data_IF_983089156699
#
_entry.id   IF_983089156699
#
_cell.length_a   1.000
_cell.length_b   1.000
_cell.length_c   1.000
_cell.angle_alpha   90.00
_cell.angle_beta   90.00
_cell.angle_gamma   90.00
#
_symmetry.space_group_name_H-M   'P 1'
#
loop_
_entity.id
_entity.type
_entity.pdbx_description
1 polymer ?
#
# COMPACT_ATOMS: atom_id res chain seq x y z
N UNK A 1 -5.81 -0.91 -6.78
CA UNK A 1 -6.40 -0.77 -5.82
C UNK A 1 -6.54 0.25 -5.16
N UNK A 2 -6.83 0.26 -3.78
CA UNK A 2 -7.52 1.78 -3.17
C UNK A 2 -7.63 1.83 -1.86
N UNK A 3 -7.34 2.67 -0.91
CA UNK A 3 -7.87 2.35 0.40
C UNK A 3 -8.44 3.50 0.70
N UNK A 4 -9.86 3.23 1.92
CA UNK A 4 -10.44 4.55 2.35
C UNK A 4 -9.81 4.78 3.98
N UNK A 5 -10.34 5.52 4.11
CA UNK A 5 -9.93 6.55 5.39
C UNK A 5 -11.73 6.96 6.04
N UNK A 6 -11.95 7.11 7.07
CA UNK A 6 -12.27 7.54 7.80
C UNK A 6 -12.37 7.72 9.47
N UNK A 7 -12.43 9.44 9.89
CA UNK A 7 -12.10 9.96 11.59
C UNK A 7 -13.15 9.17 12.40
N UNK A 8 -12.64 8.65 13.27
CA UNK A 8 -13.40 7.79 14.48
C UNK A 8 -13.53 9.13 15.82
N UNK A 9 -14.39 9.07 16.22
CA UNK A 9 -14.76 10.00 17.58
C UNK A 9 -14.55 11.43 17.42
N UNK A 10 -15.16 11.61 16.44
CA UNK A 10 -14.98 13.07 16.01
C UNK A 10 -13.64 14.00 15.47
N UNK A 11 -12.63 12.75 15.06
CA UNK A 11 -11.72 13.59 14.48
C UNK A 11 -12.05 14.33 13.19
N UNK A 12 -10.55 15.41 13.21
CA UNK A 12 -11.22 16.10 11.97
C UNK A 12 -10.64 15.41 10.56
N UNK A 13 -10.99 15.45 9.65
CA UNK A 13 -11.08 14.55 8.36
C UNK A 13 -10.20 14.84 7.64
N UNK A 14 -9.22 16.31 7.92
CA UNK A 14 -7.88 16.30 7.00
C UNK A 14 -7.21 15.29 8.06
N UNK A 15 -7.27 14.09 8.64
CA UNK A 15 -6.61 13.22 9.52
C UNK A 15 -6.41 12.00 8.55
N UNK A 16 -7.17 12.19 7.95
CA UNK A 16 -7.35 10.86 6.85
C UNK A 16 -6.55 11.25 5.50
N UNK A 17 -6.10 12.28 5.14
CA UNK A 17 -5.03 12.68 4.02
C UNK A 17 -3.98 11.61 3.47
N UNK A 18 -3.48 11.59 4.73
CA UNK A 18 -2.07 10.74 4.99
C UNK A 18 -2.24 8.74 4.41
N UNK A 19 -4.18 9.05 4.73
CA UNK A 19 -4.30 7.08 4.51
C UNK A 19 -5.47 6.92 3.55
N UNK A 20 -5.56 8.33 2.79
CA UNK A 20 -6.38 8.32 1.39
C UNK A 20 -5.91 7.48 0.33
N UNK A 21 -6.10 6.51 -0.06
CA UNK A 21 -5.48 6.46 -1.75
C UNK A 21 -6.63 5.74 -2.94
N UNK A 22 -6.91 6.65 -3.56
CA UNK A 22 -7.64 6.19 -4.49
C UNK A 22 -6.93 5.23 -5.59
N UNK A 23 -7.57 4.33 -6.14
CA UNK A 23 -7.55 3.98 -7.81
C UNK A 23 -7.37 4.98 -8.65
N UNK A 24 -5.89 5.67 -8.83
CA UNK A 24 -5.58 6.97 -9.59
C UNK A 24 -6.16 6.45 -10.94
N UNK A 25 -5.96 5.37 -11.71
CA UNK A 25 -6.49 4.71 -13.04
C UNK A 25 -7.68 4.80 -13.14
N UNK A 26 -8.98 5.14 -12.05
CA UNK A 26 -10.14 4.79 -12.23
C UNK A 26 -10.75 6.17 -11.71
N UNK A 27 -10.18 6.99 -10.69
CA UNK A 27 -10.56 8.27 -10.53
C UNK A 27 -11.56 7.57 -9.30
N UNK A 28 -11.40 7.03 -8.20
CA UNK A 28 -12.26 6.83 -7.01
C UNK A 28 -11.69 5.60 -6.03
N UNK A 29 -12.26 5.24 -5.24
CA UNK A 29 -12.74 4.39 -4.20
C UNK A 29 -13.05 2.76 -4.85
N UNK A 30 -12.57 2.84 -6.09
CA UNK A 30 -13.40 0.89 -6.93
C UNK A 30 -12.44 0.64 -7.83
N UNK A 31 -12.76 -0.44 -8.06
CA UNK A 31 -12.16 -1.21 -8.86
C UNK A 31 -12.81 -1.27 -10.54
N UNK A 32 -12.69 -1.64 -11.50
CA UNK A 32 -13.20 -1.55 -12.84
C UNK A 32 -14.08 -2.93 -12.66
N UNK A 33 -15.38 -2.61 -12.78
CA UNK A 33 -16.39 -3.66 -12.07
C UNK A 33 -16.44 -4.50 -13.40
N UNK A 34 -16.31 -4.44 -14.63
CA UNK A 34 -16.97 -5.58 -15.65
C UNK A 34 -15.58 -6.68 -15.47
N UNK A 35 -14.43 -6.51 -14.98
CA UNK A 35 -13.03 -7.70 -14.69
C UNK A 35 -13.13 -7.58 -13.48
N UNK A 36 -12.70 -6.69 -12.39
CA UNK A 36 -12.73 -7.09 -11.33
C UNK A 36 -13.22 -6.86 -10.00
N UNK A 37 -13.48 -7.18 -8.91
CA UNK A 37 -13.99 -6.92 -8.00
C UNK A 37 -13.22 -6.48 -6.77
N UNK A 38 -13.28 -6.07 -5.24
CA UNK A 38 -12.78 -5.15 -4.65
C UNK A 38 -12.53 -6.84 -3.63
N UNK A 39 -11.63 -7.14 -3.17
CA UNK A 39 -11.02 -7.90 -1.94
C UNK A 39 -10.07 -7.25 -0.89
N UNK A 40 -11.24 -7.16 0.14
CA UNK A 40 -10.23 -6.06 1.06
C UNK A 40 -9.31 -6.92 2.09
N UNK A 41 -7.82 -6.22 2.14
CA UNK A 41 -6.97 -6.73 2.49
C UNK A 41 -6.87 -6.97 3.86
N UNK A 42 -6.87 -5.34 4.54
CA UNK A 42 -7.50 -5.81 5.99
C UNK A 42 -8.09 -4.11 6.14
N UNK A 43 -8.87 -4.10 7.65
CA UNK A 43 -9.12 -2.84 8.26
C UNK A 43 -8.74 -2.74 9.28
N UNK A 44 -8.11 -1.79 10.18
CA UNK A 44 -7.07 -0.86 11.03
C UNK A 44 -7.87 0.53 11.65
N UNK A 45 -7.50 0.26 12.95
CA UNK A 45 -7.88 1.55 13.50
C UNK A 45 -6.34 2.23 13.72
N UNK A 46 -6.37 3.23 13.80
CA UNK A 46 -4.68 4.16 13.48
C UNK A 46 -4.95 4.86 14.86
N UNK A 47 -5.07 4.86 15.97
CA UNK A 47 -4.17 6.23 16.49
C UNK A 47 -3.41 7.02 16.39
N UNK A 48 -3.38 8.28 16.30
CA UNK A 48 -3.37 9.09 15.68
C UNK A 48 -2.22 10.26 16.87
N UNK A 49 -0.89 10.88 16.68
CA UNK A 49 -0.29 11.62 17.32
C UNK A 49 -1.25 12.56 18.25
N UNK A 50 -0.88 12.74 19.45
CA UNK A 50 -2.23 13.69 20.38
C UNK A 50 -1.91 15.15 19.78
N UNK A 51 -2.84 15.54 19.70
CA UNK A 51 -3.32 17.20 19.00
C UNK A 51 -3.73 17.92 20.67
N UNK A 52 -3.03 19.07 20.54
CA UNK A 52 -3.66 20.01 21.41
C UNK A 52 -4.00 21.06 20.66
N UNK A 53 -5.06 21.74 21.49
CA UNK A 53 -5.78 23.16 21.09
C UNK A 53 -6.18 23.77 22.12
N UNK A 54 -6.05 25.02 22.52
CA UNK A 54 -6.52 25.93 22.90
C UNK A 54 -8.22 25.84 23.19
N UNK A 55 -8.98 25.66 23.94
CA UNK A 55 -10.27 26.19 23.95
C UNK A 55 -10.65 27.04 25.42
N UNK A 56 -12.12 27.48 25.53
CA UNK A 56 -12.12 28.86 26.09
C UNK A 56 -13.24 27.93 27.12
N UNK A 57 -13.23 28.16 28.17
CA UNK A 57 -14.63 27.79 29.32
C UNK A 57 -14.78 28.92 29.58
N UNK A 58 -16.04 28.70 30.73
CA UNK A 58 -16.83 29.99 31.50
C UNK A 58 -16.52 29.36 32.64
N UNK A 59 -15.66 29.78 33.46
CA UNK A 59 -15.31 29.89 34.79
C UNK A 59 -16.44 31.28 35.69
N UNK A 60 -17.08 30.56 36.65
CA UNK A 60 -18.15 31.80 37.46
C UNK A 60 -17.58 31.13 38.85
N UNK A 61 -17.43 32.70 39.70
CA UNK A 61 -17.64 32.43 41.39
C UNK A 61 -18.68 32.98 42.02
N UNK A 62 -19.48 32.60 42.09
CA UNK A 62 -21.07 32.15 42.24
C UNK A 62 -21.54 32.61 41.30
N UNK A 63 -23.32 33.40 41.21
CA UNK A 63 -24.10 33.42 40.25
C UNK A 63 -23.19 34.88 39.24
N UNK A 64 -22.60 35.43 39.87
CA UNK A 64 -22.43 36.98 39.37
C UNK A 64 -21.46 37.12 38.53
N UNK A 65 -20.09 36.78 39.01
CA UNK A 65 -18.42 37.03 38.49
C UNK A 65 -18.07 35.79 37.54
N UNK A 66 -18.34 35.72 36.33
CA UNK A 66 -17.98 34.98 35.03
C UNK A 66 -16.94 35.62 34.35
N UNK A 67 -16.13 34.53 34.41
CA UNK A 67 -14.85 35.17 33.50
C UNK A 67 -14.57 33.45 32.15
N UNK A 68 -14.02 34.26 31.29
CA UNK A 68 -13.67 33.67 30.06
C UNK A 68 -12.38 32.93 30.01
N UNK A 69 -12.12 31.65 30.43
CA UNK A 69 -10.05 31.64 30.84
C UNK A 69 -10.05 30.23 29.72
N UNK A 70 -8.99 30.83 29.05
CA UNK A 70 -8.27 29.49 27.84
C UNK A 70 -8.00 28.38 29.18
N UNK A 71 -8.38 27.21 28.28
CA UNK A 71 -7.76 26.21 29.05
C UNK A 71 -6.81 24.53 27.21
N UNK A 72 -6.48 24.01 28.27
CA UNK A 72 -5.63 23.14 26.89
C UNK A 72 -6.55 22.04 27.08
N UNK A 73 -6.94 21.62 25.93
CA UNK A 73 -7.24 20.03 25.66
C UNK A 73 -6.61 19.46 24.98
N UNK A 74 -6.44 18.20 25.01
CA UNK A 74 -5.74 17.09 24.29
C UNK A 74 -6.88 16.38 23.44
N UNK A 75 -6.70 16.14 22.21
CA UNK A 75 -7.77 15.23 21.62
C UNK A 75 -6.96 13.74 20.72
N UNK A 76 -7.65 12.72 21.53
CA UNK A 76 -6.63 11.50 21.12
C UNK A 76 -7.18 11.28 19.73
N UNK A 77 -6.87 11.90 18.40
CA UNK A 77 -7.34 11.60 17.59
C UNK A 77 -7.56 9.97 16.62
N UNK A 78 -8.22 9.16 16.41
CA UNK A 78 -8.03 8.12 15.40
C UNK A 78 -8.90 7.95 13.94
N UNK A 79 -8.24 6.71 13.47
CA UNK A 79 -8.75 6.72 11.97
C UNK A 79 -9.12 5.64 11.50
N UNK A 80 -10.65 5.07 10.92
CA UNK A 80 -10.40 3.29 10.27
C UNK A 80 -10.04 3.49 8.83
N UNK A 81 -8.91 2.76 8.78
CA UNK A 81 -8.62 2.57 7.42
C UNK A 81 -8.86 1.25 6.67
N UNK A 82 -9.62 1.28 5.82
CA UNK A 82 -9.92 -0.10 4.83
C UNK A 82 -9.06 -0.32 3.87
N UNK A 83 -7.99 -1.11 3.36
CA UNK A 83 -7.25 -1.28 2.23
C UNK A 83 -8.17 -2.36 1.19
N UNK A 84 -8.14 -2.10 0.22
CA UNK A 84 -8.87 -3.19 -1.05
C UNK A 84 -7.78 -3.23 -2.23
N UNK A 85 -7.44 -4.22 -2.68
CA UNK A 85 -7.29 -4.88 -3.84
C UNK A 85 -7.95 -5.11 -4.49
N UNK A 86 -7.51 -5.06 -5.85
CA UNK A 86 -8.65 -5.49 -7.43
C UNK A 86 -8.23 -6.99 -8.04
N UNK A 87 -9.19 -7.73 -7.87
CA UNK A 87 -8.81 -9.03 -7.90
C UNK A 87 -9.41 -9.73 -9.43
N UNK A 88 -8.75 -10.15 -10.33
CA UNK A 88 -9.82 -10.75 -11.32
C UNK A 88 -10.84 -11.58 -11.13
N UNK A 89 -12.18 -10.73 -11.38
CA UNK A 89 -13.31 -12.09 -10.82
C UNK A 89 -13.21 -13.64 -11.74
N UNK A 90 -13.53 -14.62 -10.95
CA UNK A 90 -13.13 -15.96 -11.44
C UNK A 90 -14.03 -15.80 -13.02
N UNK A 91 -12.88 -17.15 -13.67
CA UNK A 91 -13.72 -17.03 -14.95
C UNK A 91 -13.83 -16.15 -16.15
N UNK A 92 -13.07 -14.79 -15.54
CA UNK A 92 -13.05 -13.52 -16.78
C UNK A 92 -11.52 -13.76 -17.36
N UNK A 93 -11.42 -13.87 -18.70
CA UNK A 93 -10.50 -13.56 -19.45
C UNK A 93 -9.93 -12.37 -19.63
N UNK A 94 -8.80 -11.59 -19.09
CA UNK A 94 -8.46 -10.44 -19.32
C UNK A 94 -8.04 -10.54 -20.41
N UNK A 95 -8.18 -9.20 -21.59
CA UNK A 95 -7.29 -9.06 -22.80
C UNK A 95 -5.94 -8.54 -22.27
N UNK A 96 -5.34 -8.74 -23.27
CA UNK A 96 -3.85 -8.51 -23.69
C UNK A 96 -3.69 -6.96 -23.15
N UNK A 97 -2.25 -6.12 -22.29
CA UNK A 97 -2.04 -5.50 -21.55
C UNK A 97 -3.44 -4.60 -20.90
N UNK A 98 -4.37 -5.46 -20.18
CA UNK A 98 -5.30 -5.06 -19.42
C UNK A 98 -4.88 -5.28 -17.84
N UNK A 99 -4.89 -4.58 -16.79
CA UNK A 99 -4.58 -4.17 -15.31
C UNK A 99 -3.12 -3.41 -15.29
N UNK A 100 -2.90 -3.20 -14.13
CA UNK A 100 -1.36 -2.49 -13.68
C UNK A 100 -0.65 -3.52 -13.29
N UNK A 101 0.54 -3.17 -14.23
CA UNK A 101 1.90 -4.00 -14.12
C UNK A 101 1.76 -3.21 -12.55
N UNK A 102 2.72 -4.15 -11.33
CA UNK A 102 3.49 -4.33 -10.61
C UNK A 102 5.06 -3.85 -10.63
N UNK A 103 5.64 -3.13 -10.02
CA UNK A 103 7.23 -2.64 -9.76
C UNK A 103 7.43 -2.82 -8.34
N UNK A 104 7.40 -3.53 -7.50
CA UNK A 104 7.66 -4.07 -5.99
C UNK A 104 6.85 -2.46 -5.35
N UNK A 105 7.70 -2.98 -4.36
CA UNK A 105 6.81 -2.11 -2.74
C UNK A 105 8.25 -1.46 -2.12
N UNK A 106 8.23 -0.55 -1.56
CA UNK A 106 8.98 0.10 -0.25
C UNK A 106 8.39 0.62 1.00
N UNK A 107 9.40 1.20 1.92
CA UNK A 107 8.73 2.32 2.76
C UNK A 107 9.64 3.27 2.57
N UNK A 108 9.58 4.29 3.28
CA UNK A 108 9.96 5.59 3.84
C UNK A 108 11.57 5.45 3.91
N UNK A 109 12.22 5.81 3.22
CA UNK A 109 13.93 5.46 3.20
C UNK A 109 14.50 4.29 3.07
N UNK A 110 13.81 3.24 2.41
CA UNK A 110 13.91 1.87 2.10
C UNK A 110 14.22 1.79 0.81
N UNK A 111 14.90 0.99 0.52
CA UNK A 111 14.96 0.49 -1.07
C UNK A 111 13.36 -0.66 -1.69
N UNK A 112 13.21 -0.57 -2.77
CA UNK A 112 12.50 -1.41 -3.44
C UNK A 112 13.14 -2.91 -3.38
N UNK A 113 12.87 -3.80 -2.89
CA UNK A 113 13.98 -4.98 -3.44
C UNK A 113 13.77 -5.56 -4.33
N UNK A 114 12.55 -5.43 -5.18
CA UNK A 114 12.53 -6.19 -6.40
C UNK A 114 13.05 -5.18 -7.95
N UNK A 115 13.30 -3.74 -7.38
CA UNK A 115 13.86 -2.64 -8.10
C UNK A 115 15.55 -2.54 -7.57
N UNK A 116 16.06 -2.94 -6.36
CA UNK A 116 17.11 -2.34 -5.76
C UNK A 116 17.42 -0.78 -5.57
N UNK A 117 16.29 -0.15 -5.86
CA UNK A 117 16.61 1.37 -6.07
C UNK A 117 15.26 1.94 -5.15
N UNK A 118 15.51 3.24 -4.30
CA UNK A 118 14.69 4.25 -3.97
C UNK A 118 13.72 4.54 -5.20
N UNK A 119 11.90 4.35 -4.19
CA UNK A 119 11.30 4.50 -5.10
C UNK A 119 10.87 3.84 -6.28
N UNK A 120 9.54 4.30 -7.10
CA UNK A 120 9.03 3.33 -8.06
C UNK A 120 10.30 3.51 -9.36
N UNK A 121 10.00 2.41 -10.00
CA UNK A 121 11.08 2.54 -11.20
C UNK A 121 9.90 3.10 -12.46
N UNK A 122 11.23 3.80 -13.28
CA UNK A 122 10.29 4.21 -14.58
C UNK A 122 9.03 5.25 -14.18
N UNK A 123 8.33 5.16 -15.04
CA UNK A 123 6.86 5.71 -14.56
C UNK A 123 6.20 5.20 -13.53
N UNK A 124 6.06 4.39 -13.25
CA UNK A 124 5.40 3.56 -12.33
C UNK A 124 4.67 4.95 -11.14
N UNK A 125 3.78 4.63 -10.95
CA UNK A 125 3.48 5.29 -9.97
C UNK A 125 3.25 5.29 -8.10
N UNK A 126 3.21 5.58 -7.21
CA UNK A 126 3.20 5.49 -5.61
C UNK A 126 1.61 4.94 -5.49
N UNK A 127 1.43 4.28 -5.03
CA UNK A 127 0.36 3.69 -4.18
C UNK A 127 0.22 3.40 -2.61
N UNK A 128 -0.41 4.08 -1.64
CA UNK A 128 -0.29 4.05 -0.30
C UNK A 128 -0.59 2.43 0.16
N UNK A 129 -0.31 1.83 0.69
CA UNK A 129 -0.81 0.27 1.63
C UNK A 129 -0.55 0.82 3.23
N UNK A 130 -1.48 0.62 3.49
CA UNK A 130 -2.29 1.12 4.90
C UNK A 130 -0.88 2.06 5.41
N UNK A 131 -0.05 2.46 6.64
CA UNK A 131 0.49 3.84 7.09
C UNK A 131 1.75 4.13 6.26
N UNK A 132 2.24 2.48 6.34
CA UNK A 132 3.85 2.87 5.70
C UNK A 132 4.42 2.42 4.56
N UNK A 133 3.39 1.53 4.05
CA UNK A 133 4.16 0.70 2.43
C UNK A 133 3.69 1.70 1.01
N UNK A 134 4.47 1.68 0.33
CA UNK A 134 3.99 2.20 -0.88
C UNK A 134 4.45 1.31 -2.07
N UNK A 135 3.54 0.82 -2.93
CA UNK A 135 3.16 -0.28 -3.98
C UNK A 135 3.76 0.64 -5.27
N UNK A 136 4.13 0.46 -6.57
CA UNK A 136 4.28 0.93 -7.80
C UNK A 136 3.13 0.11 -8.63
N UNK A 137 2.99 0.76 -8.93
CA UNK A 137 1.92 0.40 -10.30
C UNK A 137 2.04 0.88 -11.52
N UNK A 138 1.98 1.04 -13.06
CA UNK A 138 1.90 1.50 -14.19
C UNK A 138 0.59 0.44 -15.17
N UNK A 139 0.11 1.33 -15.62
CA UNK A 139 -0.18 1.34 -17.07
C UNK A 139 0.17 1.19 -18.22
N UNK A 140 1.39 1.58 -17.78
CA UNK A 140 2.25 2.54 -19.51
C UNK A 140 2.94 1.32 -19.83
N UNK A 141 2.57 -0.15 -20.52
CA UNK A 141 3.25 -0.91 -20.86
C UNK A 141 4.18 -0.73 -21.52
N UNK A 142 3.96 0.03 -23.03
CA UNK A 142 5.65 0.13 -23.25
C UNK A 142 6.49 0.39 -23.12
N UNK A 143 6.69 1.26 -21.83
CA UNK A 143 7.74 1.91 -21.12
C UNK A 143 8.36 1.17 -20.19
N UNK A 144 7.41 0.69 -19.22
CA UNK A 144 7.25 -0.17 -17.79
C UNK A 144 7.36 -1.37 -17.69
N UNK A 145 7.35 -1.81 -18.83
CA UNK A 145 7.09 -3.39 -18.94
C UNK A 145 8.27 -4.37 -18.49
N UNK A 146 9.52 -3.73 -18.78
CA UNK A 146 11.01 -4.20 -18.12
C UNK A 146 11.35 -4.43 -16.91
N UNK A 147 10.39 -3.50 -15.88
CA UNK A 147 10.69 -3.29 -14.92
C UNK A 147 9.22 -3.75 -14.17
N UNK A 148 8.92 -4.18 -14.70
CA UNK A 148 7.36 -5.58 -13.93
C UNK A 148 7.77 -6.79 -13.80
N UNK A 149 7.20 -7.27 -12.94
CA UNK A 149 7.28 -8.00 -12.18
C UNK A 149 5.53 -8.95 -11.91
N UNK A 150 5.52 -10.08 -12.39
CA UNK A 150 4.12 -10.99 -12.02
C UNK A 150 3.86 -10.67 -10.32
N UNK A 151 2.44 -10.05 -10.27
CA UNK A 151 1.97 -10.19 -9.01
C UNK A 151 0.68 -11.01 -9.15
N UNK A 152 0.67 -11.89 -7.98
CA UNK A 152 -1.05 -12.57 -7.99
C UNK A 152 -1.91 -11.95 -6.67
N UNK A 153 -1.15 -10.88 -5.97
CA UNK A 153 -2.10 -10.67 -4.91
C UNK A 153 -1.64 -10.32 -3.90
N UNK A 154 -2.19 -9.70 -2.88
CA UNK A 154 -2.07 -8.86 -1.16
C UNK A 154 -2.74 -9.83 -0.72
N UNK A 155 -2.51 -10.06 1.16
CA UNK A 155 -3.11 -10.82 1.77
C UNK A 155 -2.63 -10.27 3.24
N UNK A 156 -3.55 -10.66 4.07
CA UNK A 156 -3.22 -10.30 5.81
C UNK A 156 -3.38 -11.09 6.40
N UNK A 157 -3.13 -11.10 7.81
CA UNK A 157 -3.98 -11.56 9.32
C UNK A 157 -5.05 -12.06 8.96
N UNK A 158 -5.85 -10.98 8.31
CA UNK A 158 -7.27 -10.68 8.33
C UNK A 158 -7.93 -11.67 7.15
N UNK A 159 -7.66 -11.73 6.38
CA UNK A 159 -7.91 -12.89 5.10
C UNK A 159 -7.81 -13.65 5.18
N UNK A 160 -9.14 -14.53 4.46
CA UNK A 160 -9.09 -16.08 4.63
C UNK A 160 -8.31 -16.65 3.97
N UNK A 161 -8.09 -16.43 2.98
CA UNK A 161 -6.40 -17.10 1.97
C UNK A 161 -5.53 -16.04 2.77
N UNK A 162 -4.51 -17.15 2.69
CA UNK A 162 -2.93 -16.49 2.88
C UNK A 162 -2.00 -17.36 2.22
N UNK A 163 -2.06 -18.39 1.23
CA UNK A 163 -1.50 -18.96 0.44
C UNK A 163 -1.05 -18.08 -0.95
N UNK A 164 0.04 -18.51 -1.23
CA UNK A 164 0.65 -18.04 -2.73
C UNK A 164 0.03 -19.13 -3.23
N UNK A 165 -0.67 -19.16 -4.93
CA UNK A 165 -0.58 -19.87 -6.03
C UNK A 165 1.11 -20.78 -6.62
N UNK A 166 0.74 -21.68 -7.04
CA UNK A 166 2.20 -22.75 -7.30
C UNK A 166 2.64 -21.60 -8.26
N UNK A 167 3.89 -21.55 -8.14
CA UNK A 167 4.79 -20.58 -8.61
C UNK A 167 5.23 -19.27 -8.39
N UNK A 168 4.19 -18.79 -8.02
CA UNK A 168 4.93 -17.72 -6.47
C UNK A 168 4.97 -18.20 -5.20
N UNK A 169 5.90 -16.98 -4.68
CA UNK A 169 6.35 -16.68 -3.70
C UNK A 169 5.78 -15.81 -2.41
N UNK A 170 5.57 -16.31 -1.53
CA UNK A 170 5.39 -15.00 -0.43
C UNK A 170 6.73 -14.33 -0.04
N UNK A 171 5.89 -12.97 0.05
CA UNK A 171 7.03 -11.84 0.42
C UNK A 171 6.21 -11.13 1.37
N UNK A 172 6.84 -10.82 3.02
CA UNK A 172 6.52 -9.91 3.98
C UNK A 172 6.83 -8.67 3.23
N UNK A 173 5.55 -7.68 3.83
CA UNK A 173 5.52 -6.53 3.27
C UNK A 173 5.79 -5.06 4.54
N UNK A 174 5.16 -5.68 5.24
CA UNK A 174 5.14 -4.68 6.67
C UNK A 174 4.27 -5.20 7.70
N UNK A 175 4.47 -5.45 9.16
CA UNK A 175 3.94 -5.21 10.12
C UNK A 175 3.18 -4.08 10.60
N UNK A 176 1.70 -4.03 10.08
CA UNK A 176 0.67 -2.97 10.91
C UNK A 176 -0.03 -3.13 11.99
N UNK A 177 -0.07 -2.56 13.33
CA UNK A 177 -1.37 -3.01 14.00
C UNK A 177 -0.98 -4.39 14.57
N UNK A 178 0.32 -4.58 14.85
CA UNK A 178 -0.17 -6.62 14.89
C UNK A 178 -0.24 -7.23 14.04
N UNK A 179 -0.49 -7.23 12.82
CA UNK A 179 -0.85 -8.03 11.68
C UNK A 179 -0.02 -7.74 10.63
N UNK A 180 0.37 -9.07 10.38
CA UNK A 180 1.31 -8.99 8.55
C UNK A 180 0.64 -8.66 7.49
N UNK A 181 1.17 -7.74 6.87
CA UNK A 181 0.99 -7.79 5.56
C UNK A 181 1.64 -8.80 4.27
N UNK A 182 1.24 -9.53 3.88
CA UNK A 182 1.95 -9.99 2.69
C UNK A 182 1.49 -10.45 1.46
N UNK A 183 2.68 -10.35 0.58
CA UNK A 183 1.90 -10.25 -1.01
C UNK A 183 3.11 -11.63 -2.13
N UNK A 184 2.43 -11.94 -2.73
CA UNK A 184 2.89 -12.89 -4.08
C UNK A 184 3.57 -12.30 -5.23
N UNK A 185 4.46 -13.21 -5.24
CA UNK A 185 5.80 -12.77 -6.66
C UNK A 185 6.01 -13.41 -7.18
N UNK A 186 5.75 -14.01 -8.20
CA UNK A 186 6.55 -14.78 -8.94
C UNK A 186 8.00 -14.52 -9.60
N UNK A 187 8.91 -15.19 -8.55
CA UNK A 187 10.26 -15.01 -8.89
C UNK A 187 11.13 -15.11 -9.80
N UNK A 188 11.59 -13.72 -10.67
CA UNK A 188 11.81 -13.30 -11.93
C UNK A 188 13.23 -14.16 -11.81
N UNK A 189 13.62 -14.63 -10.73
CA UNK A 189 15.71 -14.91 -10.43
C UNK A 189 15.38 -16.22 -11.18
N UNK A 190 14.62 -17.18 -11.66
CA UNK A 190 13.89 -18.08 -12.47
C UNK A 190 14.85 -17.66 -14.00
N UNK A 191 14.10 -16.75 -14.32
CA UNK A 191 14.59 -16.27 -15.87
C UNK A 191 15.79 -15.55 -16.10
N UNK A 192 15.92 -14.88 -15.26
CA UNK A 192 17.11 -13.34 -15.99
C UNK A 192 18.38 -13.83 -15.21
N UNK A 193 18.37 -14.34 -13.85
CA UNK A 193 19.54 -15.14 -13.25
C UNK A 193 19.73 -16.07 -13.68
N UNK A 194 19.53 -17.02 -14.56
CA UNK A 194 19.94 -17.95 -15.16
C UNK A 194 20.37 -18.04 -16.18
N UNK A 195 20.27 -17.02 -17.44
CA UNK A 195 20.85 -15.85 -18.52
C UNK A 195 22.49 -15.37 -17.90
N UNK A 196 22.33 -14.93 -16.87
CA UNK A 196 23.66 -14.06 -16.08
C UNK A 196 24.13 -14.81 -15.68
N UNK A 197 24.13 -15.70 -15.04
CA UNK A 197 24.90 -16.82 -14.16
C UNK A 197 25.47 -17.69 -15.47
N UNK A 198 24.61 -18.09 -16.38
CA UNK A 198 24.89 -18.76 -17.62
C UNK A 198 26.59 -17.88 -18.20
N UNK A 199 26.41 -16.37 -18.41
CA UNK A 199 26.91 -15.75 -19.13
C UNK A 199 28.20 -15.06 -18.15
N UNK A 200 28.14 -14.82 -17.30
CA UNK A 200 29.51 -15.10 -16.38
C UNK A 200 29.93 -16.40 -16.14
N UNK A 201 29.57 -17.49 -16.16
CA UNK A 201 30.36 -18.68 -16.22
C UNK A 201 30.80 -18.99 -17.69
N UNK A 202 30.39 -18.41 -18.66
CA UNK A 202 30.99 -18.46 -19.92
C UNK A 202 32.22 -18.00 -19.70
N UNK A 203 32.35 -16.39 -19.45
CA UNK A 203 33.58 -15.46 -19.75
C UNK A 203 34.19 -15.74 -18.57
N UNK A 204 34.32 -16.42 -17.38
CA UNK A 204 35.02 -17.09 -16.46
C UNK A 204 35.82 -18.04 -16.87
N UNK A 205 34.91 -19.30 -17.42
CA UNK A 205 35.67 -20.06 -18.39
C UNK A 205 36.50 -20.21 -19.76
N UNK A 206 36.33 -18.47 -20.57
CA UNK A 206 37.14 -18.30 -21.64
C UNK A 206 38.24 -17.40 -21.30
N UNK A 207 38.59 -17.30 -20.00
CA UNK A 207 39.87 -16.84 -18.99
C UNK A 207 40.54 -17.02 -18.80
N UNK A 208 40.66 -18.82 -18.95
CA UNK A 208 41.33 -19.47 -17.44
C UNK A 208 41.80 -20.54 -18.36
N UNK A 209 42.54 -19.91 -19.94
CA UNK A 209 43.67 -21.03 -20.46
C UNK A 209 44.87 -20.08 -20.67
#
# INVERSE_FOLDING_TARGET
>A
MFQTCQPLDGAPQYQCENFTQYNTFLGGHKCEETFYEPIQVFEHVYFLPDRTAVQERRECIGSQNCTIVPFLVTFKDAVMVKLYWCRLKPHIYLPSKKGAMFGGIFMDGEINDITGKYGCPGTFKPYRIGKSVTACLSYNYAQDFIYSVPIEGFFSCQTSDKTCLNGFTQHHAATENHCDLYYCVKDSQNSFNRIFRRFVNFFTKSFSK
#
